data_IF_908282609271
#
_entry.id   IF_908282609271
#
_cell.length_a   1.000
_cell.length_b   1.000
_cell.length_c   1.000
_cell.angle_alpha   90.00
_cell.angle_beta   90.00
_cell.angle_gamma   90.00
#
_symmetry.space_group_name_H-M   'P 1'
#
loop_
_entity.id
_entity.type
_entity.pdbx_description
1 polymer ?
#
# COMPACT_ATOMS: atom_id res chain seq x y z
N UNK A 1 -1.89 -28.29 -5.33
CA UNK A 1 -1.04 -27.63 -5.62
C UNK A 1 -1.54 -25.86 -5.51
N UNK A 2 -1.06 -24.80 -4.52
CA UNK A 2 -2.22 -23.29 -4.99
C UNK A 2 -1.21 -23.48 -5.59
N UNK A 3 -2.10 -22.82 -6.61
CA UNK A 3 -1.75 -21.85 -8.05
C UNK A 3 -1.40 -20.57 -7.30
N UNK A 4 -0.32 -20.10 -7.54
CA UNK A 4 -0.18 -18.27 -7.82
C UNK A 4 0.02 -17.66 -8.62
N UNK A 5 -0.88 -16.74 -8.54
CA UNK A 5 -1.59 -16.23 -9.87
C UNK A 5 0.02 -15.52 -9.74
N UNK A 6 1.17 -14.98 -9.27
CA UNK A 6 1.76 -14.11 -9.23
C UNK A 6 3.03 -14.32 -8.22
N UNK A 7 4.09 -15.30 -9.24
CA UNK A 7 5.20 -15.97 -8.55
C UNK A 7 6.65 -14.90 -9.10
N UNK A 8 7.24 -14.50 -8.53
CA UNK A 8 8.93 -14.23 -8.90
C UNK A 8 10.10 -14.79 -7.92
N UNK A 9 10.99 -15.25 -9.09
CA UNK A 9 12.05 -15.87 -8.12
C UNK A 9 13.43 -15.48 -8.21
N UNK A 10 14.04 -15.06 -7.24
CA UNK A 10 15.33 -14.19 -7.94
C UNK A 10 15.43 -13.10 -8.80
N UNK A 11 14.81 -12.43 -8.94
CA UNK A 11 14.32 -11.11 -9.69
C UNK A 11 15.55 -10.03 -9.56
N UNK A 12 16.40 -10.14 -11.17
CA UNK A 12 17.16 -9.23 -10.56
C UNK A 12 17.12 -8.23 -12.25
N UNK A 13 17.58 -6.80 -11.78
CA UNK A 13 17.39 -5.66 -12.61
C UNK A 13 18.91 -4.91 -12.49
N UNK A 14 19.09 -4.11 -12.90
CA UNK A 14 20.32 -3.07 -13.30
C UNK A 14 19.78 -2.45 -13.81
N UNK A 15 20.23 -0.98 -13.37
CA UNK A 15 20.47 0.54 -14.24
C UNK A 15 21.95 1.15 -14.22
N UNK A 16 22.69 0.76 -15.55
CA UNK A 16 24.05 0.95 -14.88
C UNK A 16 24.62 0.57 -14.24
N UNK A 17 24.95 1.13 -13.11
CA UNK A 17 25.74 1.06 -11.77
C UNK A 17 25.08 0.54 -10.83
N UNK A 18 23.53 0.95 -10.73
CA UNK A 18 22.57 0.46 -9.72
C UNK A 18 21.66 -0.16 -9.68
N UNK A 19 21.45 -1.33 -8.72
CA UNK A 19 20.94 -2.48 -8.79
C UNK A 19 19.61 -1.96 -8.16
N UNK A 20 18.12 -2.18 -9.17
CA UNK A 20 17.07 -2.03 -8.82
C UNK A 20 16.47 -3.13 -8.36
N UNK A 21 16.77 -4.33 -8.81
CA UNK A 21 16.23 -5.57 -8.17
C UNK A 21 17.56 -6.29 -7.94
N UNK A 22 17.30 -7.45 -6.49
CA UNK A 22 19.10 -7.72 -6.39
C UNK A 22 18.29 -9.38 -5.96
N UNK A 23 17.69 -9.88 -6.17
CA UNK A 23 17.06 -11.34 -5.52
C UNK A 23 15.91 -11.30 -5.40
N UNK A 24 14.53 -10.67 -5.91
CA UNK A 24 13.62 -10.20 -5.59
C UNK A 24 12.92 -11.19 -5.80
N UNK A 25 12.33 -11.62 -4.51
CA UNK A 25 10.92 -12.99 -4.29
C UNK A 25 10.00 -12.42 -3.82
N UNK A 26 8.67 -12.63 -4.78
CA UNK A 26 7.34 -12.84 -4.31
C UNK A 26 6.47 -14.30 -4.59
N UNK A 27 5.50 -14.28 -4.12
CA UNK A 27 4.51 -15.15 -4.00
C UNK A 27 3.15 -14.80 -3.48
N UNK A 28 2.47 -13.96 -4.84
CA UNK A 28 0.89 -13.73 -4.18
C UNK A 28 -0.41 -14.86 -4.36
N UNK A 29 -0.81 -15.38 -3.20
CA UNK A 29 -2.28 -16.39 -3.42
C UNK A 29 -3.25 -15.50 -4.12
N UNK A 30 -3.84 -16.35 -4.67
CA UNK A 30 -5.41 -16.14 -5.27
C UNK A 30 -6.47 -15.53 -4.31
N UNK A 31 -7.02 -14.71 -5.19
CA UNK A 31 -8.20 -13.94 -5.01
C UNK A 31 -7.40 -13.08 -3.28
N UNK A 32 -6.28 -12.49 -3.51
CA UNK A 32 -6.05 -11.85 -1.87
C UNK A 32 -5.03 -10.47 -2.80
N UNK A 33 -5.20 -9.82 -1.29
CA UNK A 33 -4.46 -8.23 -1.95
C UNK A 33 -2.97 -8.58 -1.54
N UNK A 34 -1.58 -8.47 -2.25
CA UNK A 34 -0.68 -8.38 -1.52
C UNK A 34 -0.22 -7.11 -1.84
N UNK A 35 0.51 -6.58 -0.94
CA UNK A 35 0.81 -5.03 -0.77
C UNK A 35 2.40 -5.26 -0.50
N UNK A 36 3.05 -4.60 -1.76
CA UNK A 36 4.59 -4.54 -2.11
C UNK A 36 4.77 -3.34 -1.42
N UNK A 37 5.72 -2.87 0.01
CA UNK A 37 5.56 -1.65 0.68
C UNK A 37 7.32 -1.44 0.98
N UNK A 38 7.53 -0.13 0.29
CA UNK A 38 8.94 -0.14 0.53
C UNK A 38 8.77 1.54 0.54
N UNK A 39 10.41 2.04 0.77
CA UNK A 39 10.73 3.53 0.21
C UNK A 39 10.52 4.03 -1.27
N UNK A 40 10.77 5.37 -1.28
CA UNK A 40 11.28 5.46 -2.95
C UNK A 40 12.67 5.13 -3.14
N UNK A 41 12.84 4.67 -4.22
CA UNK A 41 13.63 3.46 -5.06
C UNK A 41 13.95 2.47 -4.64
N UNK A 42 13.18 1.84 -3.36
CA UNK A 42 13.29 0.25 -3.25
C UNK A 42 13.07 -0.68 -4.18
N UNK A 43 12.56 -0.21 -5.29
CA UNK A 43 12.67 -0.84 -7.03
C UNK A 43 10.90 -1.40 -6.68
N UNK A 44 10.12 -0.88 -6.25
CA UNK A 44 8.18 -1.28 -6.34
C UNK A 44 8.16 -1.30 -7.93
N UNK A 45 8.32 -0.03 -8.30
CA UNK A 45 8.27 -0.14 -9.69
C UNK A 45 8.65 -0.76 -10.93
N UNK A 46 10.07 -1.41 -11.11
CA UNK A 46 10.84 -1.97 -11.51
C UNK A 46 10.46 -3.39 -11.10
N UNK A 47 9.95 -3.58 -10.43
CA UNK A 47 9.40 -5.19 -9.70
C UNK A 47 7.70 -5.10 -10.71
N UNK A 48 7.13 -4.14 -10.38
CA UNK A 48 5.64 -4.19 -11.76
C UNK A 48 6.02 -4.25 -13.02
N UNK A 49 6.81 -3.00 -13.46
CA UNK A 49 7.15 -2.91 -14.70
C UNK A 49 7.63 -4.41 -15.36
N UNK A 50 8.39 -5.31 -14.40
CA UNK A 50 9.17 -6.39 -15.34
C UNK A 50 7.38 -8.18 -15.19
N UNK A 51 6.70 -7.86 -13.79
CA UNK A 51 5.57 -8.60 -14.04
C UNK A 51 4.30 -8.62 -15.02
N UNK A 52 4.45 -7.14 -15.04
CA UNK A 52 3.95 -6.39 -16.45
C UNK A 52 4.06 -6.74 -17.75
N UNK A 53 5.18 -7.53 -17.79
CA UNK A 53 5.85 -7.17 -18.92
C UNK A 53 6.67 -6.02 -19.81
N UNK A 54 6.32 -5.04 -18.86
CA UNK A 54 6.87 -3.83 -19.43
C UNK A 54 8.73 -3.59 -19.42
N UNK A 55 9.20 -4.26 -18.92
CA UNK A 55 10.62 -4.20 -19.00
C UNK A 55 11.10 -5.83 -18.71
N UNK A 56 12.12 -6.19 -19.20
CA UNK A 56 12.79 -7.25 -18.84
C UNK A 56 13.97 -7.58 -17.74
N UNK A 57 13.61 -8.33 -17.25
CA UNK A 57 14.92 -8.58 -16.07
C UNK A 57 15.86 -9.49 -16.43
N UNK A 58 17.01 -9.24 -15.81
CA UNK A 58 18.42 -9.34 -16.14
C UNK A 58 18.91 -10.61 -15.49
N UNK A 59 18.04 -11.27 -14.44
CA UNK A 59 18.07 -12.60 -13.82
C UNK A 59 16.72 -12.91 -13.24
N UNK A 60 17.09 -13.86 -12.88
CA UNK A 60 15.84 -14.90 -11.99
C UNK A 60 14.93 -15.03 -13.23
N UNK A 61 13.57 -15.36 -12.69
CA UNK A 61 12.03 -15.82 -13.44
C UNK A 61 11.07 -15.61 -12.85
N UNK A 62 9.85 -15.17 -13.43
CA UNK A 62 8.74 -14.33 -13.04
C UNK A 62 7.51 -14.66 -14.26
N UNK A 63 6.46 -15.34 -13.31
CA UNK A 63 5.19 -16.18 -14.07
C UNK A 63 4.23 -15.33 -13.27
N UNK A 64 3.35 -14.85 -14.26
CA UNK A 64 1.83 -14.64 -13.81
C UNK A 64 0.62 -15.17 -14.46
N UNK A 65 -0.13 -15.23 -13.98
CA UNK A 65 -1.24 -15.88 -14.42
C UNK A 65 -1.15 -17.14 -15.06
N UNK A 66 0.05 -18.29 -14.55
CA UNK A 66 0.14 -19.47 -14.81
C UNK A 66 1.13 -19.11 -16.37
N UNK A 67 1.76 -17.75 -16.72
CA UNK A 67 2.70 -17.87 -17.20
C UNK A 67 3.81 -17.00 -17.50
N UNK A 68 5.09 -17.65 -18.29
CA UNK A 68 6.64 -16.75 -18.13
C UNK A 68 6.20 -15.16 -18.68
N UNK A 69 6.94 -14.31 -17.98
CA UNK A 69 6.79 -12.76 -18.24
C UNK A 69 7.55 -12.43 -19.34
N UNK A 70 8.47 -13.09 -20.06
CA UNK A 70 9.51 -12.99 -20.59
C UNK A 70 8.83 -13.76 -21.96
N UNK A 71 8.88 -15.20 -22.03
CA UNK A 71 8.69 -16.09 -22.82
C UNK A 71 7.31 -16.28 -23.16
N UNK A 72 6.35 -15.80 -22.57
CA UNK A 72 5.25 -15.73 -22.58
C UNK A 72 3.82 -14.40 -22.82
N UNK A 73 5.24 -13.26 -22.95
CA UNK A 73 4.08 -11.95 -22.68
C UNK A 73 3.25 -11.37 -23.18
N UNK A 74 2.71 -11.90 -24.38
CA UNK A 74 1.23 -11.97 -24.62
C UNK A 74 0.38 -12.20 -24.11
N UNK A 75 0.65 -13.80 -23.97
CA UNK A 75 -0.50 -14.36 -22.59
C UNK A 75 -0.74 -13.76 -21.39
N UNK A 76 0.53 -12.93 -20.50
CA UNK A 76 0.35 -12.56 -19.25
C UNK A 76 -0.61 -11.25 -19.91
N UNK A 77 -0.22 -10.53 -20.89
CA UNK A 77 -1.24 -8.88 -20.96
C UNK A 77 -2.52 -8.77 -20.92
N UNK A 78 -3.00 -9.82 -21.66
CA UNK A 78 -4.20 -10.58 -22.20
C UNK A 78 -5.09 -10.74 -20.19
N UNK A 79 -4.34 -11.36 -19.70
CA UNK A 79 -4.47 -12.03 -18.21
C UNK A 79 -4.19 -10.95 -17.02
N UNK A 80 -3.90 -9.50 -17.30
CA UNK A 80 -3.87 -8.87 -16.35
C UNK A 80 -4.14 -7.39 -16.61
N UNK A 81 -4.25 -6.58 -15.58
CA UNK A 81 -5.01 -5.36 -15.67
C UNK A 81 -3.87 -4.32 -14.79
N UNK A 82 -3.13 -2.74 -15.42
CA UNK A 82 -2.71 -2.51 -14.72
C UNK A 82 -3.14 -0.67 -14.23
N UNK A 83 -2.92 -0.49 -13.38
CA UNK A 83 -3.27 0.66 -13.29
C UNK A 83 -1.75 1.16 -12.83
N UNK A 84 -1.11 2.15 -13.60
CA UNK A 84 0.05 3.06 -13.48
C UNK A 84 0.36 4.52 -12.82
N UNK A 85 1.33 4.70 -12.22
CA UNK A 85 1.24 6.18 -11.73
C UNK A 85 0.56 7.09 -12.46
N UNK A 86 0.56 7.36 -13.73
CA UNK A 86 -0.09 8.15 -14.47
C UNK A 86 -1.33 7.49 -15.12
N UNK A 87 -2.29 8.67 -14.97
CA UNK A 87 -3.42 8.31 -15.93
C UNK A 87 -3.16 8.16 -16.90
N UNK A 88 -3.94 7.00 -17.72
CA UNK A 88 -4.19 6.17 -19.01
C UNK A 88 -5.43 6.90 -19.56
N UNK A 89 -6.23 7.48 -19.18
CA UNK A 89 -7.38 8.10 -19.81
C UNK A 89 -7.40 9.48 -20.57
N UNK A 90 -7.52 9.43 -21.63
CA UNK A 90 -7.88 10.44 -22.03
C UNK A 90 -8.57 11.42 -21.35
N UNK A 91 -8.11 12.94 -21.20
CA UNK A 91 -8.96 13.64 -20.86
C UNK A 91 -10.02 14.51 -21.85
N UNK A 92 -10.12 14.55 -22.73
CA UNK A 92 -11.14 15.65 -23.83
C UNK A 92 -11.94 14.32 -23.79
N UNK A 93 -11.68 13.43 -24.06
CA UNK A 93 -12.74 12.27 -23.72
C UNK A 93 -13.78 11.89 -23.00
N UNK A 94 -14.87 12.06 -23.23
CA UNK A 94 -15.96 11.39 -21.89
C UNK A 94 -15.37 10.27 -21.43
N UNK A 95 -15.60 10.01 -19.92
CA UNK A 95 -15.43 8.60 -19.37
C UNK A 95 -15.79 7.44 -20.06
N UNK A 96 -16.94 7.44 -20.72
CA UNK A 96 -17.92 6.37 -21.77
C UNK A 96 -16.98 6.00 -22.53
N UNK A 97 -16.33 7.15 -23.33
CA UNK A 97 -15.67 7.07 -24.87
C UNK A 97 -14.14 6.87 -24.29
N UNK A 98 -13.65 6.89 -23.27
CA UNK A 98 -12.60 6.27 -23.30
C UNK A 98 -12.20 4.58 -22.77
N UNK A 99 -13.74 4.56 -21.87
CA UNK A 99 -13.93 2.67 -21.95
C UNK A 99 -14.16 2.18 -22.92
N UNK A 100 -14.63 2.64 -23.71
CA UNK A 100 -14.94 1.90 -25.16
C UNK A 100 -13.76 1.90 -25.70
N UNK A 101 -12.80 2.84 -25.50
CA UNK A 101 -11.62 3.19 -26.63
C UNK A 101 -10.70 1.46 -25.66
N UNK A 102 -10.34 1.76 -24.44
CA UNK A 102 -9.91 0.37 -24.36
C UNK A 102 -10.42 -0.81 -24.96
N UNK A 103 -11.38 -0.58 -24.51
CA UNK A 103 -12.34 -2.21 -25.46
C UNK A 103 -12.08 -2.83 -26.35
N UNK A 104 -12.01 -1.65 -27.55
CA UNK A 104 -11.81 -1.20 -28.61
C UNK A 104 -10.30 -2.10 -29.12
N UNK A 105 -9.53 -1.14 -27.80
CA UNK A 105 -8.07 -1.65 -28.46
C UNK A 105 -7.89 -2.84 -27.33
N UNK A 106 -8.53 -3.51 -27.09
CA UNK A 106 -8.59 -4.91 -26.65
C UNK A 106 -9.29 -5.86 -27.75
N UNK A 107 -9.44 -5.66 -28.93
CA UNK A 107 -10.16 -6.36 -29.69
C UNK A 107 -11.67 -6.37 -29.83
N UNK A 108 -12.27 -6.05 -28.70
CA UNK A 108 -14.25 -6.51 -28.23
C UNK A 108 -14.44 -5.52 -29.30
N UNK A 109 -15.48 -6.22 -30.00
CA UNK A 109 -16.38 -5.64 -30.64
C UNK A 109 -17.52 -4.57 -30.46
N UNK A 110 -17.91 -3.66 -31.16
CA UNK A 110 -18.25 -2.21 -30.83
C UNK A 110 -19.28 -2.11 -29.51
N UNK A 111 -20.10 -3.28 -29.90
CA UNK A 111 -21.29 -3.36 -29.43
C UNK A 111 -20.94 -4.04 -27.72
N UNK A 112 -20.31 -5.01 -27.81
CA UNK A 112 -19.34 -5.39 -26.51
C UNK A 112 -18.62 -4.32 -25.71
N UNK A 113 -17.64 -3.67 -26.45
CA UNK A 113 -17.21 -2.89 -25.79
C UNK A 113 -17.91 -1.35 -25.17
N UNK A 114 -19.08 -1.37 -25.66
CA UNK A 114 -20.48 -0.15 -25.36
C UNK A 114 -20.75 -0.81 -23.95
N UNK A 115 -21.72 -2.18 -24.06
CA UNK A 115 -21.93 -2.63 -22.75
C UNK A 115 -21.18 -2.73 -21.50
N UNK A 116 -19.30 -3.33 -21.67
CA UNK A 116 -18.46 -3.23 -20.91
C UNK A 116 -18.60 -2.22 -20.31
N UNK A 117 -18.46 -1.01 -21.18
CA UNK A 117 -17.85 0.41 -20.38
C UNK A 117 -19.30 1.01 -19.59
N UNK A 118 -20.65 0.87 -19.95
CA UNK A 118 -21.47 0.67 -19.12
C UNK A 118 -21.74 0.43 -17.80
N UNK A 119 -21.60 -1.27 -17.94
CA UNK A 119 -21.27 -2.11 -16.90
C UNK A 119 -20.31 -1.13 -15.69
N UNK A 120 -18.82 -0.78 -16.02
CA UNK A 120 -17.55 -0.77 -15.43
C UNK A 120 -18.20 1.17 -14.62
N UNK A 121 -18.45 1.37 -15.84
CA UNK A 121 -19.07 3.13 -15.02
C UNK A 121 -20.40 2.94 -14.28
N UNK A 122 -21.32 2.35 -13.81
CA UNK A 122 -21.94 2.22 -12.99
C UNK A 122 -21.50 1.52 -11.65
N UNK A 123 -20.62 -0.09 -11.85
CA UNK A 123 -20.04 -0.34 -10.68
C UNK A 123 -19.16 0.72 -10.47
N UNK A 124 -18.46 1.81 -11.04
CA UNK A 124 -17.38 2.60 -10.10
C UNK A 124 -18.18 4.14 -9.92
N UNK A 125 -19.77 4.22 -9.86
CA UNK A 125 -20.33 5.02 -9.23
C UNK A 125 -19.93 6.37 -10.18
N UNK A 126 -19.71 5.88 -11.54
CA UNK A 126 -19.53 7.49 -12.75
C UNK A 126 -20.72 7.17 -13.64
N UNK A 127 -21.85 6.52 -13.50
CA UNK A 127 -22.76 6.61 -14.89
C UNK A 127 -23.31 7.77 -14.92
N UNK A 128 -23.73 8.40 -13.83
CA UNK A 128 -24.18 9.54 -13.90
C UNK A 128 -23.26 11.00 -14.53
N UNK A 129 -21.75 10.54 -14.68
CA UNK A 129 -21.13 11.52 -14.93
C UNK A 129 -20.20 11.28 -16.90
N UNK A 130 -20.66 9.58 -16.90
CA UNK A 130 -19.99 9.30 -17.86
C UNK A 130 -19.91 9.82 -19.38
N UNK A 131 -20.92 10.88 -19.65
CA UNK A 131 -21.34 11.79 -20.66
C UNK A 131 -20.46 13.00 -20.73
N UNK A 132 -19.50 13.37 -19.66
CA UNK A 132 -19.12 14.58 -19.39
C UNK A 132 -17.05 14.04 -19.79
N UNK A 133 -16.78 15.06 -20.25
CA UNK A 133 -15.30 15.03 -20.46
C UNK A 133 -14.58 14.91 -19.18
N UNK A 134 -13.28 13.69 -19.07
CA UNK A 134 -12.79 13.37 -18.18
C UNK A 134 -12.02 14.88 -17.65
N UNK A 135 -11.44 15.93 -18.10
CA UNK A 135 -11.31 16.87 -17.60
C UNK A 135 -11.77 17.38 -16.75
N UNK A 136 -13.38 17.40 -16.76
CA UNK A 136 -14.25 17.62 -15.30
C UNK A 136 -14.33 17.04 -14.59
N UNK A 137 -13.39 15.60 -14.74
CA UNK A 137 -14.00 14.55 -13.21
C UNK A 137 -12.92 15.25 -12.22
N UNK A 138 -13.03 15.16 -11.23
CA UNK A 138 -12.14 15.47 -9.78
C UNK A 138 -11.05 14.16 -10.10
N UNK A 139 -9.68 14.29 -9.13
CA UNK A 139 -9.05 13.43 -9.04
C UNK A 139 -9.12 11.91 -8.74
N UNK A 140 -10.62 11.53 -7.88
CA UNK A 140 -10.66 10.79 -7.20
C UNK A 140 -11.65 9.73 -8.00
N UNK A 141 -12.69 11.00 -9.07
CA UNK A 141 -13.26 10.66 -10.50
C UNK A 141 -12.05 9.89 -11.64
N UNK A 142 -11.33 10.61 -11.74
CA UNK A 142 -10.46 10.30 -12.67
C UNK A 142 -9.48 8.96 -12.18
N UNK A 143 -9.47 8.56 -11.06
CA UNK A 143 -8.56 6.89 -10.29
C UNK A 143 -9.82 6.14 -10.68
N UNK A 144 -10.70 6.44 -10.25
CA UNK A 144 -11.46 5.31 -10.58
C UNK A 144 -11.59 5.38 -11.86
N UNK A 145 -12.17 5.80 -13.09
CA UNK A 145 -12.37 5.85 -14.10
C UNK A 145 -11.25 5.05 -14.73
N UNK A 146 -9.63 5.29 -14.38
CA UNK A 146 -8.45 4.78 -15.12
C UNK A 146 -8.61 3.14 -14.35
N UNK A 147 -8.72 3.02 -13.02
CA UNK A 147 -9.22 1.30 -12.28
C UNK A 147 -10.41 0.68 -13.37
N UNK A 148 -11.14 1.63 -13.27
CA UNK A 148 -12.37 0.96 -14.34
C UNK A 148 -11.71 0.29 -15.82
N UNK A 149 -10.88 1.31 -16.43
CA UNK A 149 -10.38 0.69 -17.87
C UNK A 149 -9.07 -0.39 -17.52
N UNK A 150 -8.34 -0.52 -16.46
CA UNK A 150 -7.87 -1.45 -15.97
C UNK A 150 -8.30 -2.56 -16.14
N UNK A 151 -9.48 -3.01 -16.07
CA UNK A 151 -10.88 -3.56 -15.49
C UNK A 151 -11.44 -4.28 -16.81
N UNK A 152 -11.41 -3.67 -17.93
CA UNK A 152 -11.95 -3.92 -19.40
C UNK A 152 -11.97 -5.09 -19.70
N UNK A 153 -10.99 -6.07 -19.67
CA UNK A 153 -10.95 -7.74 -19.43
C UNK A 153 -11.40 -8.76 -18.90
N UNK A 154 -11.53 -7.81 -17.61
CA UNK A 154 -12.05 -8.65 -16.15
C UNK A 154 -11.11 -9.12 -16.10
N UNK A 155 -9.80 -8.69 -15.83
CA UNK A 155 -8.52 -9.76 -15.26
C UNK A 155 -8.35 -10.38 -14.60
N UNK A 156 -7.94 -11.90 -14.13
CA UNK A 156 -8.01 -12.59 -12.77
C UNK A 156 -6.19 -12.00 -12.24
N UNK A 157 -5.80 -11.41 -12.29
CA UNK A 157 -4.52 -10.16 -11.94
C UNK A 157 -4.54 -8.99 -12.14
N UNK A 158 -4.62 -8.01 -11.17
CA UNK A 158 -4.85 -6.73 -10.82
C UNK A 158 -3.22 -6.22 -10.57
N UNK A 159 -2.38 -5.09 -11.10
CA UNK A 159 -1.30 -4.35 -10.86
C UNK A 159 -1.61 -3.13 -10.60
N UNK A 160 -1.88 -2.57 -9.05
CA UNK A 160 -2.18 -0.86 -8.72
C UNK A 160 -0.70 -0.45 -8.82
N UNK A 161 -0.27 0.30 -9.10
CA UNK A 161 1.46 1.36 -8.85
C UNK A 161 0.57 2.73 -8.37
N UNK A 162 0.96 2.83 -6.46
CA UNK A 162 0.60 3.64 -5.91
C UNK A 162 -0.97 4.49 -6.05
N UNK A 163 -2.01 3.71 -5.87
CA UNK A 163 -3.53 3.84 -6.52
C UNK A 163 -3.98 5.24 -6.01
N UNK A 164 -3.46 5.16 -4.80
CA UNK A 164 -4.00 6.68 -3.73
C UNK A 164 -3.40 7.96 -4.01
N UNK A 165 -2.14 7.76 -4.49
CA UNK A 165 -1.03 9.11 -4.29
C UNK A 165 -1.86 10.19 -4.69
N UNK A 166 -1.61 11.24 -4.06
CA UNK A 166 -2.42 12.67 -4.89
C UNK A 166 -3.94 12.59 -4.41
N UNK A 167 -4.62 12.25 -4.23
CA UNK A 167 -5.72 11.59 -3.41
C UNK A 167 -6.28 12.30 -2.00
N UNK A 168 -7.14 12.79 -1.93
CA UNK A 168 -7.69 13.12 -0.80
C UNK A 168 -8.37 12.09 0.12
N UNK A 169 -8.73 12.10 1.37
CA UNK A 169 -9.05 11.15 2.44
C UNK A 169 -10.29 10.12 1.67
N UNK A 170 -11.13 11.18 1.47
CA UNK A 170 -12.47 10.32 0.51
C UNK A 170 -11.84 9.73 -0.82
N UNK A 171 -11.37 10.19 -1.58
CA UNK A 171 -11.24 9.50 -2.90
C UNK A 171 -10.04 8.48 -2.48
N UNK A 172 -9.09 8.75 -1.66
CA UNK A 172 -8.57 6.92 -1.31
C UNK A 172 -9.83 5.95 -0.70
N UNK A 173 -10.61 6.13 0.03
CA UNK A 173 -11.71 5.53 0.31
C UNK A 173 -12.19 4.78 -0.67
N UNK A 174 -12.64 5.56 -1.51
CA UNK A 174 -13.38 5.11 -2.73
C UNK A 174 -12.54 4.46 -3.64
N UNK A 175 -11.63 4.29 -3.67
CA UNK A 175 -10.95 3.78 -4.44
C UNK A 175 -10.11 2.17 -3.65
N UNK A 176 -10.03 1.99 -1.75
CA UNK A 176 -10.19 0.89 -1.20
C UNK A 176 -11.30 0.38 -1.36
N UNK A 177 -12.54 0.87 -1.26
CA UNK A 177 -13.59 0.38 -1.47
C UNK A 177 -13.79 -0.41 -2.89
N UNK A 178 -13.36 0.27 -3.93
CA UNK A 178 -13.51 -0.63 -5.34
C UNK A 178 -12.31 -1.67 -5.24
N UNK A 179 -11.18 -1.50 -4.77
CA UNK A 179 -10.26 -2.63 -5.01
C UNK A 179 -10.80 -4.29 -3.93
N UNK A 180 -11.54 -3.76 -2.78
CA UNK A 180 -11.81 -4.56 -1.93
C UNK A 180 -13.24 -5.18 -2.81
N UNK A 181 -13.79 -4.97 -3.33
CA UNK A 181 -15.16 -5.09 -4.46
C UNK A 181 -14.57 -6.21 -5.32
N UNK A 182 -13.56 -6.03 -5.89
CA UNK A 182 -12.19 -6.78 -6.98
C UNK A 182 -12.33 -8.00 -6.03
N UNK A 183 -11.57 -8.21 -4.94
CA UNK A 183 -10.97 -9.02 -4.41
C UNK A 183 -11.94 -10.10 -4.14
N UNK A 184 -13.01 -9.69 -3.68
CA UNK A 184 -14.38 -10.31 -2.98
C UNK A 184 -14.72 -11.33 -4.35
N UNK A 185 -14.99 -10.38 -5.44
CA UNK A 185 -15.21 -11.54 -6.84
C UNK A 185 -13.95 -11.93 -7.63
N UNK A 186 -12.82 -12.42 -6.81
CA UNK A 186 -11.71 -13.71 -6.69
C UNK A 186 -10.94 -12.64 -7.60
N UNK A 187 -10.79 -11.24 -8.15
CA UNK A 187 -9.34 -10.70 -8.40
C UNK A 187 -8.39 -10.62 -7.58
N UNK A 188 -6.83 -11.13 -7.86
CA UNK A 188 -6.09 -11.35 -7.40
C UNK A 188 -5.27 -9.58 -7.40
N UNK A 189 -4.81 -9.33 -6.10
CA UNK A 189 -4.35 -7.56 -6.63
C UNK A 189 -2.92 -7.91 -6.25
N UNK A 190 -1.72 -7.17 -6.84
CA UNK A 190 -0.46 -6.41 -6.73
C UNK A 190 -0.53 -5.07 -5.88
N UNK A 191 -0.68 -4.79 -4.95
CA UNK A 191 -0.54 -3.19 -4.97
C UNK A 191 0.55 -2.53 -4.53
N UNK A 192 1.48 -2.06 -5.14
CA UNK A 192 2.39 -1.48 -4.49
C UNK A 192 2.13 0.13 -4.22
N UNK A 193 2.64 0.41 -2.75
CA UNK A 193 2.48 1.75 -1.94
C UNK A 193 3.79 2.20 -0.90
N UNK A 194 3.82 3.64 -0.64
CA UNK A 194 4.84 3.66 0.58
C UNK A 194 3.99 4.62 1.86
N UNK A 195 2.41 3.88 1.51
CA UNK A 195 1.86 4.62 2.67
C UNK A 195 1.03 3.52 3.39
N UNK A 196 1.67 3.37 4.80
CA UNK A 196 1.40 2.25 5.76
C UNK A 196 0.48 2.33 5.74
N UNK A 197 -0.85 3.02 6.53
CA UNK A 197 -2.10 2.71 6.37
C UNK A 197 -2.98 2.54 5.11
N UNK A 198 -2.40 2.43 3.74
CA UNK A 198 -2.95 1.59 2.93
C UNK A 198 -2.63 0.19 2.77
N UNK A 199 -1.26 -0.08 3.11
CA UNK A 199 -1.58 -1.05 3.00
C UNK A 199 -1.74 -1.83 4.67
N UNK A 200 -1.91 -1.72 5.25
CA UNK A 200 -2.73 -1.95 6.97
C UNK A 200 -4.18 -2.25 6.62
N UNK A 201 -5.06 -1.42 5.97
CA UNK A 201 -6.40 -1.42 5.58
C UNK A 201 -6.46 -2.11 4.43
N UNK A 202 -5.48 -2.38 3.64
CA UNK A 202 -6.08 -3.48 1.96
C UNK A 202 -5.47 -4.82 2.06
N UNK A 203 -4.15 -5.07 2.42
CA UNK A 203 -3.27 -6.08 2.36
C UNK A 203 -4.02 -7.13 3.50
N UNK A 204 -3.91 -8.46 2.69
CA UNK A 204 -3.81 -9.52 3.34
C UNK A 204 -2.26 -10.10 3.49
N UNK A 205 -1.59 -9.42 2.40
CA UNK A 205 -0.24 -10.00 2.84
C UNK A 205 0.57 -8.54 2.43
N UNK A 206 1.57 -8.65 3.73
CA UNK A 206 2.56 -7.15 2.62
C UNK A 206 3.68 -7.77 3.01
N UNK A 207 4.71 -7.15 1.58
CA UNK A 207 5.58 -7.75 1.77
C UNK A 207 6.57 -6.63 1.58
N UNK A 208 7.53 -6.32 2.45
CA UNK A 208 8.21 -5.44 2.77
C UNK A 208 9.47 -5.57 1.62
N UNK A 209 9.64 -4.23 0.94
CA UNK A 209 11.17 -4.40 -0.10
C UNK A 209 11.94 -2.98 0.43
N UNK A 210 13.17 -3.55 0.41
CA UNK A 210 14.42 -2.27 0.66
C UNK A 210 15.32 -3.05 -0.22
N UNK A 211 16.17 -1.75 -1.10
CA UNK A 211 16.77 -1.97 -1.84
C UNK A 211 17.12 -3.51 -3.01
N UNK A 212 15.56 -3.70 -3.48
CA UNK A 212 15.50 -4.69 -4.31
C UNK A 212 15.49 -5.83 -4.13
N UNK A 213 15.45 -5.93 -2.70
CA UNK A 213 14.88 -7.32 -1.88
C UNK A 213 13.66 -7.11 -0.92
N UNK A 214 12.85 -8.22 -0.97
CA UNK A 214 11.65 -8.36 -0.05
C UNK A 214 12.68 -8.70 1.35
N UNK A 215 12.29 -7.91 2.42
CA UNK A 215 13.26 -8.11 3.86
C UNK A 215 12.39 -8.24 4.84
N UNK A 216 10.88 -8.60 4.47
CA UNK A 216 9.79 -9.12 5.38
C UNK A 216 8.66 -9.61 4.61
N UNK A 217 8.05 -10.57 4.58
CA UNK A 217 6.60 -10.82 4.49
C UNK A 217 5.75 -11.54 5.22
N UNK A 218 4.61 -11.04 5.02
CA UNK A 218 3.38 -11.67 6.08
C UNK A 218 2.07 -10.84 6.01
N UNK A 219 1.39 -11.20 6.86
CA UNK A 219 -0.11 -10.50 6.96
C UNK A 219 0.54 -9.29 8.14
N UNK A 220 -0.56 -8.07 7.55
CA UNK A 220 -0.31 -6.81 8.86
C UNK A 220 0.14 -7.20 10.12
N UNK A 221 -0.85 -8.27 10.51
CA UNK A 221 -0.77 -8.41 11.74
C UNK A 221 0.36 -9.28 12.85
N UNK A 222 0.72 -10.20 11.76
CA UNK A 222 2.05 -10.80 11.54
C UNK A 222 3.13 -10.03 11.36
N UNK A 223 3.16 -8.92 10.90
CA UNK A 223 4.23 -8.41 10.90
C UNK A 223 4.69 -7.28 11.82
N UNK A 224 3.39 -6.84 12.50
CA UNK A 224 2.90 -5.82 13.84
C UNK A 224 3.42 -6.51 14.99
N UNK A 225 3.40 -8.11 15.44
CA UNK A 225 3.45 -9.06 16.01
C UNK A 225 5.36 -9.60 16.18
N UNK A 226 5.67 -8.99 15.00
CA UNK A 226 7.43 -9.20 14.65
C UNK A 226 7.96 -8.44 15.97
N UNK A 227 7.61 -6.68 16.10
CA UNK A 227 8.01 -5.64 16.96
C UNK A 227 7.92 -5.97 17.96
N UNK A 228 7.16 -6.96 18.69
CA UNK A 228 7.11 -7.54 20.34
C UNK A 228 5.43 -7.31 20.60
N UNK A 229 4.81 -7.49 22.19
CA UNK A 229 3.85 -7.12 22.19
C UNK A 229 2.68 -5.69 21.65
N UNK A 230 1.83 -5.82 22.51
CA UNK A 230 0.95 -4.52 22.43
C UNK A 230 2.23 -3.37 23.23
N UNK A 231 1.68 -1.94 23.06
CA UNK A 231 2.73 -0.72 23.78
C UNK A 231 1.53 0.04 24.41
N UNK A 232 2.17 0.20 25.64
CA UNK A 232 1.40 1.34 26.33
C UNK A 232 1.88 2.99 25.65
N UNK A 233 1.10 3.89 25.36
CA UNK A 233 1.32 5.15 25.48
C UNK A 233 0.81 5.74 26.38
N UNK A 234 1.25 6.90 27.10
CA UNK A 234 1.32 7.46 28.03
C UNK A 234 1.68 9.22 27.37
N UNK A 235 0.61 10.22 27.71
CA UNK A 235 0.70 11.40 27.44
C UNK A 235 0.55 12.52 28.41
N UNK A 236 1.86 12.44 28.48
CA UNK A 236 1.94 13.48 29.66
C UNK A 236 1.00 15.41 29.82
N UNK A 237 0.29 15.29 30.96
CA UNK A 237 -0.42 16.96 30.79
C UNK A 237 0.79 18.05 30.50
N UNK A 238 2.00 17.82 30.71
CA UNK A 238 3.23 18.92 31.56
C UNK A 238 4.70 18.27 30.69
N UNK A 239 4.91 18.80 29.76
CA UNK A 239 6.46 18.42 29.45
C UNK A 239 7.41 18.62 30.52
N UNK A 240 7.17 19.08 31.90
CA UNK A 240 8.33 19.15 32.92
C UNK A 240 7.90 17.64 33.81
N UNK A 241 7.31 17.00 33.68
CA UNK A 241 7.10 15.70 33.65
C UNK A 241 6.98 14.53 32.68
N UNK A 242 7.43 14.68 31.53
CA UNK A 242 7.58 13.65 30.64
C UNK A 242 8.75 12.79 31.24
N UNK A 243 9.92 13.25 32.03
CA UNK A 243 11.25 12.60 32.44
C UNK A 243 10.39 11.69 33.64
N UNK A 244 8.95 11.88 34.78
CA UNK A 244 9.25 11.32 35.36
C UNK A 244 7.95 10.05 34.62
N UNK A 245 7.48 10.26 33.45
CA UNK A 245 6.51 9.74 32.84
C UNK A 245 7.05 8.19 32.10
N UNK A 246 8.39 8.66 31.79
CA UNK A 246 8.97 8.20 31.23
C UNK A 246 10.17 7.21 32.10
N UNK A 247 9.89 7.13 32.91
CA UNK A 247 10.54 6.39 34.29
C UNK A 247 10.23 5.21 35.09
N UNK A 248 8.52 5.62 34.89
CA UNK A 248 7.31 4.83 35.14
C UNK A 248 7.07 4.23 34.10
N UNK A 249 6.92 4.34 33.12
CA UNK A 249 6.69 3.52 31.83
C UNK A 249 7.52 2.64 31.70
N UNK A 250 9.23 2.79 31.84
CA UNK A 250 10.07 2.27 31.70
C UNK A 250 10.34 0.91 32.35
N UNK A 251 10.02 1.35 33.73
CA UNK A 251 9.78 0.30 35.15
C UNK A 251 8.36 -0.54 34.61
N UNK A 252 7.48 -0.15 34.29
CA UNK A 252 6.38 -0.86 34.11
C UNK A 252 6.03 -1.69 32.47
N UNK A 253 6.80 -1.45 32.14
CA UNK A 253 7.32 -2.20 30.72
C UNK A 253 8.24 -2.99 30.82
N UNK A 254 9.30 -2.92 31.27
CA UNK A 254 10.57 -3.46 31.89
C UNK A 254 11.87 -3.18 30.45
N UNK A 255 11.05 -2.21 29.51
CA UNK A 255 12.29 -1.52 28.59
C UNK A 255 12.28 -0.57 28.22
N UNK A 256 13.16 0.27 27.30
CA UNK A 256 13.66 1.30 27.27
C UNK A 256 12.47 2.37 26.87
N UNK A 257 12.32 3.19 27.57
CA UNK A 257 10.91 3.99 26.67
C UNK A 257 11.32 4.44 25.72
N UNK A 258 9.92 4.77 24.63
CA UNK A 258 10.79 5.48 23.32
C UNK A 258 9.59 7.31 24.16
N UNK A 259 10.50 8.36 23.63
CA UNK A 259 10.34 9.72 24.39
C UNK A 259 10.02 10.62 22.92
N UNK A 260 8.32 10.94 23.16
CA UNK A 260 8.01 12.05 21.80
C UNK A 260 8.17 13.62 22.89
N UNK A 261 9.07 14.42 22.69
CA UNK A 261 9.26 15.28 23.22
C UNK A 261 7.94 16.49 22.50
N UNK A 262 7.51 16.46 21.62
CA UNK A 262 6.67 17.35 20.76
C UNK A 262 5.70 17.39 20.57
N UNK A 263 4.90 16.19 21.13
CA UNK A 263 3.69 15.27 21.39
C UNK A 263 3.23 15.04 22.98
N UNK A 264 4.42 14.73 23.88
CA UNK A 264 4.66 14.84 25.15
C UNK A 264 4.16 13.05 25.25
N UNK A 265 4.47 12.38 24.30
CA UNK A 265 4.05 11.00 24.55
C UNK A 265 5.09 10.25 25.33
N UNK A 266 5.07 9.07 25.52
CA UNK A 266 5.85 8.27 26.71
C UNK A 266 5.69 6.59 25.85
N UNK A 267 6.37 5.90 25.26
CA UNK A 267 5.55 4.56 24.42
C UNK A 267 6.46 3.49 25.16
N UNK A 268 5.96 2.21 25.22
CA UNK A 268 7.16 1.04 25.28
C UNK A 268 6.16 0.21 25.14
N UNK A 269 7.04 -1.30 24.60
CA UNK A 269 6.33 -2.50 24.46
C UNK A 269 5.71 -2.91 25.57
N UNK A 270 5.15 -3.63 25.96
CA UNK A 270 4.22 -4.62 27.07
C UNK A 270 3.80 -6.11 26.60
N UNK A 271 4.03 -6.77 27.80
CA UNK A 271 3.99 -8.24 27.65
C UNK A 271 2.35 -8.49 27.81
N UNK A 272 1.80 -8.06 28.75
CA UNK A 272 0.63 -8.23 29.71
C UNK A 272 -0.28 -7.05 29.76
N UNK A 273 -0.97 -6.64 28.75
CA UNK A 273 -2.44 -5.38 28.84
C UNK A 273 -2.30 -5.07 29.72
N UNK A 274 -3.34 -5.92 30.73
CA UNK A 274 -4.46 -5.34 31.83
C UNK A 274 -3.00 -5.09 33.04
N UNK A 275 -2.35 -6.08 33.03
CA UNK A 275 -0.98 -5.69 34.26
C UNK A 275 -0.42 -4.77 34.01
N UNK A 276 -0.47 -4.03 32.98
CA UNK A 276 0.63 -2.93 32.39
C UNK A 276 0.01 -1.68 32.76
N UNK A 277 -1.47 -1.73 31.89
CA UNK A 277 -1.66 -0.53 32.41
C UNK A 277 -2.64 -0.13 33.84
N UNK A 278 -2.79 -1.13 34.49
CA UNK A 278 -3.37 -0.89 35.91
C UNK A 278 -1.81 -0.52 36.91
N UNK A 279 -0.95 -1.04 36.33
CA UNK A 279 0.70 -0.86 37.08
C UNK A 279 0.67 0.92 36.76
N UNK A 280 0.94 1.52 35.20
CA UNK A 280 1.12 2.43 35.14
C UNK A 280 0.50 3.82 35.77
N UNK A 281 -0.94 2.91 35.45
CA UNK A 281 -2.03 3.94 36.16
C UNK A 281 -1.63 4.45 37.42
N UNK A 282 -1.56 3.29 38.57
CA UNK A 282 -1.42 3.41 39.70
C UNK A 282 -0.17 4.34 40.05
N UNK A 283 0.97 4.05 38.82
CA UNK A 283 2.58 4.72 39.85
C UNK A 283 2.29 5.52 39.55
N UNK A 284 1.84 6.17 38.25
CA UNK A 284 1.43 7.99 37.98
C UNK A 284 0.93 8.62 39.00
N UNK A 285 -0.11 8.32 39.40
CA UNK A 285 -1.30 8.61 40.46
C UNK A 285 -0.51 8.77 41.52
N UNK A 286 0.34 7.68 42.09
CA UNK A 286 0.98 7.53 43.25
C UNK A 286 2.42 8.67 43.35
N UNK A 287 3.19 8.56 41.96
CA UNK A 287 3.83 9.76 41.74
C UNK A 287 3.77 11.33 41.64
N UNK A 288 1.92 11.42 41.53
CA UNK A 288 1.09 12.82 41.45
C UNK A 288 1.55 13.37 40.02
N UNK A 289 1.84 12.65 39.10
CA UNK A 289 2.06 12.52 37.58
C UNK A 289 0.72 12.99 36.96
N UNK A 290 0.63 13.95 36.42
CA UNK A 290 -0.84 14.65 35.76
C UNK A 290 -0.87 13.65 34.23
N UNK A 291 -1.60 13.39 33.70
CA UNK A 291 -2.08 12.71 32.38
C UNK A 291 -2.88 12.71 31.29
N UNK A 292 -2.80 13.06 30.05
CA UNK A 292 -3.88 13.18 29.57
C UNK A 292 -4.78 12.08 28.87
N UNK A 293 -3.79 11.29 28.59
CA UNK A 293 -3.72 10.00 27.82
C UNK A 293 -3.35 8.54 28.35
N UNK A 294 -3.72 7.70 28.45
CA UNK A 294 -3.20 6.46 29.30
C UNK A 294 -3.75 5.35 27.77
N UNK A 295 -3.38 4.59 27.09
CA UNK A 295 -3.55 3.80 25.74
C UNK A 295 -2.61 2.57 25.69
N UNK A 296 -3.47 1.86 25.69
CA UNK A 296 -2.46 0.32 25.34
C UNK A 296 -3.10 0.29 23.76
N UNK A 297 -1.78 0.20 22.78
CA UNK A 297 -2.61 0.44 21.28
C UNK A 297 -1.39 -1.18 20.41
N UNK A 298 -1.95 -1.64 19.70
CA UNK A 298 -0.68 -2.50 18.83
C UNK A 298 0.26 -1.85 17.89
N UNK A 299 1.30 -2.03 17.88
CA UNK A 299 2.56 -1.66 17.26
C UNK A 299 1.25 -1.46 15.43
N UNK A 300 1.98 -0.17 15.04
CA UNK A 300 1.70 0.15 13.55
C UNK A 300 2.88 -0.48 12.78
N UNK A 301 2.05 -0.54 11.53
CA UNK A 301 3.17 -1.00 9.75
C UNK A 301 3.99 0.77 10.66
N UNK A 302 4.08 1.59 11.16
CA UNK A 302 5.34 2.69 10.54
C UNK A 302 6.61 1.98 10.98
N UNK A 303 6.17 1.42 12.62
CA UNK A 303 7.19 1.05 13.70
C UNK A 303 7.78 -0.13 12.98
N UNK A 304 6.85 -1.08 12.33
CA UNK A 304 7.91 -2.29 11.89
C UNK A 304 8.67 -2.12 11.04
N UNK A 305 8.13 -0.86 10.12
CA UNK A 305 9.11 -0.43 8.93
C UNK A 305 10.44 0.24 9.16
N UNK A 306 10.37 1.25 10.27
CA UNK A 306 11.37 1.62 10.56
C UNK A 306 12.00 1.00 11.48
N UNK A 307 11.94 -0.30 12.39
CA UNK A 307 12.44 -1.32 12.74
C UNK A 307 13.58 -1.91 11.76
N UNK A 308 12.82 -2.32 10.70
CA UNK A 308 13.46 -3.64 9.42
C UNK A 308 14.34 -2.28 8.30
N UNK A 309 14.41 -1.49 8.36
CA UNK A 309 14.99 -0.65 7.47
C UNK A 309 16.12 0.15 8.18
N UNK A 310 16.39 0.46 8.89
CA UNK A 310 16.86 1.16 9.93
C UNK A 310 16.69 2.63 9.81
N UNK A 311 16.20 3.26 9.03
CA UNK A 311 15.77 4.61 8.28
C UNK A 311 14.87 5.54 9.69
N UNK A 312 14.96 6.28 10.09
CA UNK A 312 14.57 7.46 10.90
C UNK A 312 13.59 7.76 9.49
N UNK A 313 12.17 7.75 9.48
CA UNK A 313 11.26 8.58 8.35
C UNK A 313 11.48 9.88 9.15
N UNK A 314 12.53 10.55 8.32
CA UNK A 314 12.51 11.94 8.40
C UNK A 314 11.10 12.46 7.72
N UNK A 315 10.55 12.89 8.57
CA UNK A 315 8.91 13.25 8.22
C UNK A 315 8.87 14.23 7.18
N UNK A 316 8.04 13.45 6.10
CA UNK A 316 8.15 14.15 5.09
C UNK A 316 7.12 15.51 5.37
N UNK A 317 7.63 16.77 5.30
CA UNK A 317 7.65 17.99 5.41
C UNK A 317 7.81 18.44 3.69
N UNK A 318 6.92 19.09 3.18
CA UNK A 318 6.72 19.42 2.22
C UNK A 318 7.78 20.69 2.25
N UNK A 319 8.41 20.81 1.64
CA UNK A 319 8.98 22.20 1.39
C UNK A 319 8.38 22.63 0.32
N UNK A 320 7.77 23.89 0.42
CA UNK A 320 7.08 24.60 -1.21
C UNK A 320 8.16 25.00 -1.94
N UNK A 321 8.11 24.40 -3.02
CA UNK A 321 8.80 24.84 -4.05
C UNK A 321 8.62 26.28 -4.17
N UNK A 322 9.96 26.92 -4.02
CA UNK A 322 9.96 28.76 -4.71
C UNK A 322 9.96 28.97 -5.59
N UNK A 323 9.32 29.22 -6.37
CA UNK A 323 8.49 29.52 -7.66
C UNK A 323 9.71 30.72 -7.96
N UNK A 324 11.06 30.79 -8.44
CA UNK A 324 11.99 31.56 -9.05
C UNK A 324 11.08 31.89 -10.62
N UNK A 325 11.29 33.67 -11.02
CA UNK A 325 10.67 34.07 -11.71
C UNK A 325 11.23 33.70 -12.79
#
# INVERSE_FOLDING_TARGET
METLPVLAEGLRKRYGKASALDGFDLAVPEGTVCGLLGPNGAGKTTAVRILTTLLRPDGGRARVAGYDVVGQAANVRYRIGLLGQQTAVDEVLSGRQNLVLFGRLHHLGRAAAGLRADQLLERFGLAGTGAKPVKQYSGGMRRRLDLAASLILAPPVLFLDEPTTGLDPRGRNEVWAAVRALVANGTTVLLTTQYLDEADQLADQVSVIDQGRVIADGSPDQLKSKLGGDRIDVVASRADQLAATAAIVGRVSGDQPEVDPDTRRVSAPVRDRVAALTAATRELDAAGVAVEDVALRRPTLDEVFLHLTGHDTEAATERPQEVTA
#
